data_IF_647964996828
#
_entry.id   IF_647964996828
#
_cell.length_a   1.000
_cell.length_b   1.000
_cell.length_c   1.000
_cell.angle_alpha   90.00
_cell.angle_beta   90.00
_cell.angle_gamma   90.00
#
_symmetry.space_group_name_H-M   'P 1'
#
loop_
_entity.id
_entity.type
_entity.pdbx_description
1 polymer ?
#
# COMPACT_ATOMS: atom_id res chain seq x y z
N UNK A 1 63.74 15.77 62.47
CA UNK A 1 62.70 15.29 62.39
C UNK A 1 63.14 15.10 60.60
N UNK A 2 63.36 14.30 60.15
CA UNK A 2 63.17 13.97 58.56
C UNK A 2 62.05 14.93 57.46
N UNK A 3 62.52 16.18 57.49
CA UNK A 3 61.41 16.96 56.60
C UNK A 3 61.69 16.70 54.77
N UNK A 4 62.79 15.87 54.93
CA UNK A 4 63.27 15.60 53.29
C UNK A 4 62.06 14.08 52.78
N UNK A 5 62.11 13.32 53.70
CA UNK A 5 60.87 12.40 53.46
C UNK A 5 59.40 13.02 53.22
N UNK A 6 58.89 13.57 53.99
CA UNK A 6 57.49 14.77 53.78
C UNK A 6 57.39 15.41 52.10
N UNK A 7 58.76 16.06 51.64
CA UNK A 7 58.97 16.61 50.79
C UNK A 7 59.06 15.51 49.78
N UNK A 8 59.15 14.45 49.70
CA UNK A 8 59.68 13.37 48.58
C UNK A 8 58.27 12.92 48.44
N UNK A 9 57.39 12.78 49.23
CA UNK A 9 56.13 12.26 49.12
C UNK A 9 55.42 12.84 48.60
N UNK A 10 55.51 14.28 49.08
CA UNK A 10 54.86 15.15 47.92
C UNK A 10 54.49 15.53 46.72
N UNK A 11 56.23 15.40 46.09
CA UNK A 11 56.77 15.42 44.99
C UNK A 11 56.28 14.09 44.24
N UNK A 12 56.43 12.81 44.69
CA UNK A 12 55.91 11.28 44.09
C UNK A 12 53.90 11.48 43.95
N UNK A 13 53.77 12.15 45.18
CA UNK A 13 51.95 12.36 44.99
C UNK A 13 51.70 13.60 43.99
N UNK A 14 52.30 14.42 43.76
CA UNK A 14 52.18 15.49 42.23
C UNK A 14 52.57 14.55 40.86
N UNK A 15 53.87 14.01 41.02
CA UNK A 15 54.06 13.12 39.86
C UNK A 15 52.73 12.02 39.72
N UNK A 16 52.55 11.33 40.13
CA UNK A 16 51.38 10.55 40.42
C UNK A 16 50.01 11.45 39.44
N UNK A 17 49.76 12.59 40.02
CA UNK A 17 48.28 13.17 39.83
C UNK A 17 48.80 13.92 38.23
N UNK A 18 49.53 13.91 37.96
CA UNK A 18 50.14 14.77 36.90
C UNK A 18 49.73 13.65 35.83
N UNK A 19 50.50 12.72 36.02
CA UNK A 19 50.51 11.20 35.14
C UNK A 19 49.25 10.78 35.15
N UNK A 20 48.29 10.53 36.26
CA UNK A 20 46.76 10.11 36.00
C UNK A 20 46.33 11.04 35.22
N UNK A 21 46.47 12.30 35.27
CA UNK A 21 45.70 13.76 34.45
C UNK A 21 46.43 13.20 32.90
N UNK A 22 47.37 13.00 32.37
CA UNK A 22 48.09 12.87 31.30
C UNK A 22 47.58 11.90 30.53
N UNK A 23 47.38 10.58 31.01
CA UNK A 23 47.16 9.31 30.85
C UNK A 23 45.01 9.89 30.18
N UNK A 24 44.41 10.13 30.82
CA UNK A 24 43.00 10.43 30.76
C UNK A 24 43.03 11.55 29.43
N UNK A 25 43.75 12.82 29.06
CA UNK A 25 43.90 13.07 28.22
C UNK A 25 44.04 12.77 26.73
N UNK A 26 45.47 11.80 27.78
CA UNK A 26 45.83 11.11 26.25
C UNK A 26 44.25 9.97 25.52
N UNK A 27 43.74 9.64 26.59
CA UNK A 27 42.71 8.35 26.19
C UNK A 27 41.27 9.00 25.55
N UNK A 28 40.90 10.16 26.07
CA UNK A 28 40.08 11.31 25.58
C UNK A 28 40.05 11.76 24.03
N UNK A 29 41.33 12.65 23.61
CA UNK A 29 41.98 12.51 22.39
C UNK A 29 41.84 11.32 21.41
N UNK A 30 42.35 10.53 21.76
CA UNK A 30 41.83 9.13 21.09
C UNK A 30 40.52 8.42 20.77
N UNK A 31 40.31 8.78 21.84
CA UNK A 31 38.54 8.00 21.87
C UNK A 31 37.64 9.43 20.81
N UNK A 32 38.18 11.19 21.19
CA UNK A 32 37.49 11.71 20.31
C UNK A 32 37.51 11.83 18.97
N UNK A 33 39.13 10.89 18.01
CA UNK A 33 39.49 11.08 16.83
C UNK A 33 39.03 10.21 16.27
N UNK A 34 38.98 8.82 16.96
CA UNK A 34 38.08 7.48 16.34
C UNK A 34 36.65 7.98 16.55
N UNK A 35 35.48 8.75 17.25
CA UNK A 35 34.57 8.73 17.13
C UNK A 35 34.82 10.04 15.76
N UNK A 36 35.39 10.70 15.41
CA UNK A 36 35.18 11.81 14.53
C UNK A 36 35.45 10.81 13.18
N UNK A 37 36.76 10.10 13.09
CA UNK A 37 36.80 8.94 12.28
C UNK A 37 35.17 8.15 11.73
N UNK A 38 34.97 7.74 12.73
CA UNK A 38 33.27 7.21 12.36
C UNK A 38 32.44 7.70 11.75
N UNK A 39 32.45 9.23 12.46
CA UNK A 39 31.20 9.77 11.55
C UNK A 39 31.36 10.09 10.23
N UNK A 40 33.01 10.79 9.86
CA UNK A 40 33.49 10.89 8.67
C UNK A 40 33.57 10.36 7.97
N UNK A 41 33.45 8.59 7.93
CA UNK A 41 33.67 7.25 6.89
C UNK A 41 32.18 6.62 7.39
N UNK A 42 31.39 6.67 8.59
CA UNK A 42 30.09 5.61 8.69
C UNK A 42 28.73 6.14 8.61
N UNK A 43 29.12 7.85 9.73
CA UNK A 43 27.91 8.14 9.74
C UNK A 43 27.82 9.12 8.55
N UNK A 44 28.24 9.39 7.40
CA UNK A 44 27.61 10.27 6.20
C UNK A 44 27.26 9.22 5.16
N UNK A 45 27.58 7.87 5.16
CA UNK A 45 27.39 6.78 4.26
C UNK A 45 25.97 6.24 4.83
N UNK A 46 25.76 6.14 6.20
CA UNK A 46 24.56 5.54 6.62
C UNK A 46 23.28 6.87 6.52
N UNK A 47 23.97 7.57 6.48
CA UNK A 47 23.11 8.74 6.65
C UNK A 47 22.15 9.17 5.41
N UNK A 48 23.66 9.53 4.36
CA UNK A 48 23.37 9.73 2.74
C UNK A 48 22.37 8.52 1.99
N UNK A 49 22.83 7.19 2.50
CA UNK A 49 22.24 5.91 1.83
C UNK A 49 20.09 5.97 2.76
N UNK A 50 20.21 6.28 4.04
CA UNK A 50 19.65 6.28 4.67
C UNK A 50 18.47 7.44 4.22
N UNK A 51 18.91 8.44 3.65
CA UNK A 51 18.18 9.53 2.87
C UNK A 51 18.13 9.44 1.39
N UNK A 52 19.09 8.52 0.84
CA UNK A 52 18.61 8.57 -0.45
C UNK A 52 17.73 7.20 -0.74
N UNK A 53 17.42 6.34 0.50
CA UNK A 53 16.55 5.40 0.42
C UNK A 53 15.14 6.34 0.77
N UNK A 54 15.08 7.62 1.54
CA UNK A 54 14.12 8.05 1.83
C UNK A 54 13.65 8.95 0.79
N UNK A 55 14.70 9.45 -0.21
CA UNK A 55 14.17 10.40 -1.13
C UNK A 55 13.92 9.26 -2.41
N UNK A 56 14.54 8.31 -2.38
CA UNK A 56 13.55 7.20 -3.25
C UNK A 56 12.10 6.78 -3.08
N UNK A 57 12.10 6.71 -1.91
CA UNK A 57 10.68 6.49 -0.91
C UNK A 57 9.81 7.58 -1.35
N UNK A 58 10.04 8.69 -1.34
CA UNK A 58 9.32 10.52 -0.72
C UNK A 58 8.69 11.40 -2.48
N UNK A 59 10.34 10.68 -3.32
CA UNK A 59 9.95 11.56 -4.44
C UNK A 59 9.90 11.03 -5.49
N UNK A 60 9.05 11.32 -6.47
CA UNK A 60 8.37 10.91 -7.41
C UNK A 60 9.56 11.22 -9.01
N UNK A 61 10.25 10.61 -9.46
CA UNK A 61 10.99 10.19 -10.68
C UNK A 61 9.87 10.84 -11.95
N UNK A 62 9.64 12.20 -11.71
CA UNK A 62 9.16 11.98 -13.16
C UNK A 62 9.49 11.70 -14.84
N UNK A 63 11.34 10.87 -14.63
CA UNK A 63 11.60 10.27 -15.70
C UNK A 63 12.13 9.64 -15.85
N UNK A 64 11.24 8.50 -15.67
CA UNK A 64 11.69 7.14 -15.97
C UNK A 64 11.31 6.54 -17.74
N UNK A 65 12.52 7.42 -18.45
CA UNK A 65 12.73 6.64 -19.46
C UNK A 65 13.34 5.46 -20.17
N UNK A 66 12.65 4.44 -19.34
CA UNK A 66 12.92 2.99 -20.07
C UNK A 66 12.04 2.71 -20.71
N UNK A 67 12.71 1.80 -21.61
CA UNK A 67 11.84 0.93 -22.66
C UNK A 67 10.91 0.22 -21.75
N UNK A 68 10.16 0.61 -21.58
CA UNK A 68 8.45 -0.04 -20.88
C UNK A 68 8.04 -1.21 -21.83
N UNK A 69 8.68 -2.65 -21.01
CA UNK A 69 7.80 -3.59 -21.82
C UNK A 69 5.67 -2.97 -21.49
N UNK A 70 5.42 -3.01 -22.42
CA UNK A 70 4.26 -2.54 -22.13
C UNK A 70 3.17 -3.14 -21.81
N UNK A 71 2.64 -2.54 -20.98
CA UNK A 71 1.16 -3.70 -20.02
C UNK A 71 0.22 -3.92 -21.24
N UNK A 72 0.10 -5.02 -20.77
CA UNK A 72 -0.72 -5.56 -21.88
C UNK A 72 -1.84 -5.27 -22.20
N UNK A 73 -2.37 -4.85 -23.24
CA UNK A 73 -3.49 -3.95 -23.73
C UNK A 73 -5.01 -4.79 -23.15
N UNK A 74 -5.21 -5.65 -23.40
CA UNK A 74 -6.60 -6.26 -22.61
C UNK A 74 -6.17 -6.71 -21.09
N UNK A 75 -5.68 -5.95 -20.31
CA UNK A 75 -5.83 -6.55 -18.91
C UNK A 75 -5.52 -5.28 -17.92
N UNK A 76 -6.78 -5.30 -17.12
CA UNK A 76 -6.79 -4.52 -16.24
C UNK A 76 -6.68 -4.88 -14.60
N UNK A 77 -6.30 -3.95 -13.87
CA UNK A 77 -6.34 -4.53 -12.37
C UNK A 77 -7.77 -4.72 -11.88
N UNK A 78 -8.41 -3.70 -12.38
CA UNK A 78 -9.93 -3.55 -12.03
C UNK A 78 -10.60 -4.81 -12.43
N UNK A 79 -12.08 -4.55 -12.06
CA UNK A 79 -12.91 -5.32 -12.91
C UNK A 79 -13.78 -4.28 -13.61
N UNK A 80 -14.08 -4.93 -15.06
CA UNK A 80 -14.78 -4.36 -16.22
C UNK A 80 -16.35 -4.47 -16.05
N UNK A 81 -17.03 -3.59 -15.37
CA UNK A 81 -17.80 -3.13 -15.58
C UNK A 81 -19.05 -3.25 -17.15
N UNK A 82 -18.34 -2.60 -17.87
CA UNK A 82 -18.79 -2.72 -19.24
C UNK A 82 -19.55 -3.91 -19.78
N UNK A 83 -19.22 -5.00 -19.29
CA UNK A 83 -19.76 -6.26 -19.32
C UNK A 83 -21.41 -6.45 -19.22
N UNK A 84 -21.43 -6.04 -17.76
CA UNK A 84 -22.61 -5.89 -17.35
C UNK A 84 -23.78 -4.96 -18.22
N UNK A 85 -23.14 -3.86 -18.13
CA UNK A 85 -24.18 -2.32 -18.23
C UNK A 85 -24.28 -2.59 -19.82
N UNK A 86 -24.07 -3.45 -20.99
CA UNK A 86 -23.81 -2.96 -22.21
C UNK A 86 -24.64 -4.35 -22.92
N UNK A 87 -26.14 -4.03 -23.13
CA UNK A 87 -26.41 -5.81 -23.40
C UNK A 87 -26.05 -6.38 -25.34
N UNK A 88 -25.21 -5.80 -25.92
CA UNK A 88 -24.50 -6.31 -26.76
C UNK A 88 -23.59 -6.89 -26.30
N UNK A 89 -22.49 -6.42 -25.62
CA UNK A 89 -21.35 -7.32 -24.98
C UNK A 89 -21.95 -8.68 -23.87
N UNK A 90 -22.93 -8.42 -23.38
CA UNK A 90 -23.21 -9.85 -22.65
C UNK A 90 -24.43 -10.70 -23.47
N UNK A 91 -24.66 -10.59 -24.69
CA UNK A 91 -25.29 -11.36 -25.73
C UNK A 91 -23.65 -12.55 -26.17
N UNK A 92 -22.64 -11.38 -26.41
CA UNK A 92 -21.55 -12.38 -26.95
C UNK A 92 -20.55 -13.07 -26.39
N UNK A 93 -21.08 -12.91 -25.05
CA UNK A 93 -19.94 -13.47 -23.66
C UNK A 93 -20.86 -13.70 -22.45
N UNK A 94 -21.84 -14.40 -22.48
CA UNK A 94 -22.43 -14.30 -20.88
C UNK A 94 -21.81 -15.10 -19.82
N UNK A 95 -21.22 -16.34 -20.22
CA UNK A 95 -19.91 -16.34 -18.90
C UNK A 95 -19.05 -15.63 -18.45
N UNK A 96 -18.93 -14.59 -19.20
CA UNK A 96 -17.75 -13.34 -18.61
C UNK A 96 -18.35 -12.88 -18.01
N UNK A 97 -19.34 -12.05 -18.66
CA UNK A 97 -20.39 -11.67 -17.48
C UNK A 97 -21.35 -12.12 -16.25
N UNK A 98 -21.61 -13.43 -16.39
CA UNK A 98 -21.68 -14.19 -14.87
C UNK A 98 -21.04 -13.61 -14.04
N UNK A 99 -19.63 -14.46 -14.87
CA UNK A 99 -18.13 -14.20 -13.55
C UNK A 99 -17.88 -12.85 -13.41
N UNK A 100 -18.10 -11.59 -13.87
CA UNK A 100 -17.63 -10.39 -13.26
C UNK A 100 -19.02 -10.22 -12.11
N UNK A 101 -20.21 -10.53 -12.59
CA UNK A 101 -21.58 -10.32 -11.46
C UNK A 101 -21.21 -11.02 -10.23
N UNK A 102 -20.85 -12.57 -10.38
CA UNK A 102 -20.23 -12.83 -8.74
C UNK A 102 -19.03 -12.62 -8.00
N UNK A 103 -18.20 -11.68 -8.90
CA UNK A 103 -17.26 -11.34 -8.41
C UNK A 103 -17.32 -10.16 -7.34
N UNK A 104 -18.26 -9.09 -8.76
CA UNK A 104 -18.93 -7.83 -8.11
C UNK A 104 -19.67 -7.77 -6.88
N UNK A 105 -20.22 -8.97 -7.08
CA UNK A 105 -20.97 -9.38 -5.37
C UNK A 105 -20.14 -9.59 -4.29
N UNK A 106 -18.99 -10.72 -4.36
CA UNK A 106 -17.99 -10.25 -3.54
C UNK A 106 -17.42 -9.45 -3.42
N UNK A 107 -17.13 -8.35 -3.95
CA UNK A 107 -16.39 -7.16 -3.37
C UNK A 107 -17.45 -6.36 -2.55
N UNK A 108 -18.24 -6.06 -2.99
CA UNK A 108 -19.49 -5.47 -2.16
C UNK A 108 -19.28 -6.07 -1.00
N UNK A 109 -20.01 -7.01 -0.87
CA UNK A 109 -19.94 -8.26 0.50
C UNK A 109 -18.08 -7.44 1.39
N UNK A 110 -17.53 -8.17 0.71
CA UNK A 110 -16.45 -7.96 1.55
C UNK A 110 -15.66 -6.69 1.71
N UNK A 111 -16.15 -5.45 0.88
CA UNK A 111 -15.15 -4.47 1.28
C UNK A 111 -16.85 -3.20 2.16
N UNK A 112 -17.63 -3.25 1.46
CA UNK A 112 -18.38 -2.86 2.34
C UNK A 112 -19.73 -3.56 3.47
N UNK A 113 -19.67 -4.96 3.74
CA UNK A 113 -20.28 -5.81 4.41
C UNK A 113 -20.43 -5.79 5.85
N UNK A 114 -19.11 -4.97 6.47
CA UNK A 114 -18.23 -4.73 7.96
C UNK A 114 -19.50 -3.37 8.21
N UNK A 115 -20.11 -2.69 7.04
CA UNK A 115 -20.46 -0.91 7.65
C UNK A 115 -21.51 -1.20 8.09
N UNK A 116 -21.99 -0.54 9.34
CA UNK A 116 -23.35 -0.43 10.05
C UNK A 116 -24.49 0.00 8.76
N UNK A 117 -24.14 0.93 7.86
CA UNK A 117 -25.03 1.21 7.18
C UNK A 117 -25.84 0.36 6.09
N UNK A 118 -24.77 -0.67 5.53
CA UNK A 118 -24.77 -2.15 4.79
C UNK A 118 -24.92 -2.90 5.29
N UNK A 119 -24.95 -3.11 6.72
CA UNK A 119 -25.48 -4.70 7.36
C UNK A 119 -26.82 -4.07 7.99
N UNK A 120 -26.89 -3.11 8.44
CA UNK A 120 -28.73 -2.78 8.56
C UNK A 120 -29.69 -2.41 6.98
N UNK A 121 -29.12 -2.21 6.10
CA UNK A 121 -29.82 -2.30 4.59
C UNK A 121 -29.58 -4.09 4.40
N UNK A 122 -28.87 -4.97 4.65
CA UNK A 122 -28.74 -6.35 4.57
C UNK A 122 -29.78 -7.15 5.25
N UNK A 123 -30.03 -6.66 6.71
CA UNK A 123 -31.36 -7.13 7.69
C UNK A 123 -32.08 -6.93 7.19
N UNK A 124 -32.41 -5.65 6.09
CA UNK A 124 -34.09 -5.30 5.99
C UNK A 124 -33.86 -6.29 4.49
N UNK A 125 -33.12 -6.33 3.39
CA UNK A 125 -33.11 -7.00 2.33
C UNK A 125 -31.62 -8.15 1.88
N UNK A 126 -32.34 -9.43 2.57
CA UNK A 126 -31.28 -10.17 2.37
C UNK A 126 -30.72 -10.42 0.61
N UNK A 127 -31.32 -10.07 -0.08
CA UNK A 127 -30.70 -9.99 -1.74
C UNK A 127 -30.72 -8.85 -1.85
N UNK A 128 -30.15 -7.93 -1.33
CA UNK A 128 -30.10 -6.65 -1.43
C UNK A 128 -29.11 -6.49 -2.26
N UNK A 129 -27.82 -7.41 -2.48
CA UNK A 129 -26.96 -7.25 -3.56
C UNK A 129 -26.75 -7.45 -4.95
N UNK A 130 -27.76 -8.58 -4.91
CA UNK A 130 -28.50 -9.46 -6.24
C UNK A 130 -29.15 -7.93 -6.68
N UNK A 131 -30.12 -7.31 -5.85
CA UNK A 131 -31.39 -6.53 -6.66
C UNK A 131 -29.87 -5.59 -7.05
N UNK A 132 -29.06 -4.95 -6.49
CA UNK A 132 -28.69 -4.17 -6.64
C UNK A 132 -27.80 -3.90 -7.88
N UNK A 133 -27.13 -5.39 -8.04
CA UNK A 133 -26.82 -5.57 -9.68
C UNK A 133 -27.77 -5.58 -10.66
N UNK A 134 -28.72 -6.04 -10.27
CA UNK A 134 -29.96 -6.31 -11.34
C UNK A 134 -30.45 -5.03 -12.23
N UNK A 135 -30.62 -3.97 -10.82
CA UNK A 135 -30.96 -2.49 -10.90
C UNK A 135 -30.16 -1.82 -12.09
N UNK A 136 -28.71 -2.19 -11.48
CA UNK A 136 -27.75 -1.80 -12.12
C UNK A 136 -27.40 -2.19 -13.68
N UNK A 137 -27.77 -3.18 -13.58
CA UNK A 137 -27.78 -4.14 -15.24
C UNK A 137 -29.05 -3.39 -16.42
N UNK A 138 -30.73 -3.46 -15.06
CA UNK A 138 -31.36 -2.67 -15.98
C UNK A 138 -31.33 -1.38 -16.31
N UNK A 139 -31.02 -0.01 -15.50
CA UNK A 139 -30.35 1.17 -15.86
C UNK A 139 -29.29 0.84 -17.08
N UNK A 140 -28.50 0.27 -17.01
CA UNK A 140 -27.45 0.25 -17.87
C UNK A 140 -28.13 -0.17 -19.56
N UNK A 141 -28.58 -0.93 -19.54
CA UNK A 141 -30.12 -1.28 -20.52
C UNK A 141 -30.53 -0.69 -21.08
N UNK A 142 -31.72 0.42 -20.19
CA UNK A 142 -31.66 1.59 -20.49
C UNK A 142 -31.69 2.44 -21.36
N UNK A 143 -30.62 3.18 -20.71
CA UNK A 143 -29.51 3.95 -21.38
C UNK A 143 -28.92 3.84 -22.49
N UNK A 144 -28.70 2.16 -22.48
CA UNK A 144 -28.01 1.77 -24.28
C UNK A 144 -29.20 1.79 -24.99
N UNK A 145 -30.58 1.55 -25.21
CA UNK A 145 -31.83 1.86 -25.79
C UNK A 145 -31.60 3.43 -26.07
N UNK A 146 -31.75 4.37 -24.88
CA UNK A 146 -31.41 5.54 -25.50
C UNK A 146 -30.69 6.10 -26.05
N UNK A 147 -29.57 5.85 -26.54
CA UNK A 147 -28.46 5.97 -27.40
C UNK A 147 -27.23 6.68 -26.84
N UNK A 148 -27.52 6.60 -25.50
CA UNK A 148 -26.91 7.13 -24.10
C UNK A 148 -25.91 6.20 -23.39
N UNK A 149 -25.13 5.09 -23.72
CA UNK A 149 -24.73 4.10 -23.22
C UNK A 149 -23.25 4.95 -22.83
N UNK A 150 -22.91 4.49 -21.12
CA UNK A 150 -21.96 5.19 -19.95
C UNK A 150 -20.42 4.36 -20.63
N UNK A 151 -19.65 5.64 -20.95
CA UNK A 151 -18.04 5.39 -21.48
C UNK A 151 -17.23 5.46 -20.64
N UNK A 152 -17.86 6.35 -19.50
CA UNK A 152 -16.49 6.63 -18.21
C UNK A 152 -17.10 6.37 -17.24
N UNK A 153 -16.17 6.19 -15.98
CA UNK A 153 -16.28 6.29 -14.55
C UNK A 153 -16.96 7.10 -13.60
N UNK A 154 -16.81 8.10 -14.00
CA UNK A 154 -17.46 9.20 -13.53
C UNK A 154 -18.90 9.14 -13.73
N UNK A 155 -19.37 8.78 -15.35
CA UNK A 155 -20.92 8.14 -15.54
C UNK A 155 -21.69 7.66 -14.70
N UNK A 156 -20.91 6.68 -13.73
CA UNK A 156 -21.85 5.38 -13.13
C UNK A 156 -22.88 6.31 -12.31
N UNK A 157 -21.94 7.70 -11.70
CA UNK A 157 -22.65 8.46 -10.66
C UNK A 157 -24.16 9.33 -11.14
N UNK A 158 -24.02 9.06 -12.83
CA UNK A 158 -25.46 9.74 -13.15
C UNK A 158 -26.60 8.16 -13.20
N UNK A 159 -26.49 6.83 -13.00
CA UNK A 159 -27.09 5.63 -13.19
C UNK A 159 -28.39 5.97 -12.40
N UNK A 160 -29.49 6.00 -12.73
CA UNK A 160 -31.09 5.85 -12.46
C UNK A 160 -31.22 4.33 -12.20
N UNK A 161 -31.19 3.85 -10.69
CA UNK A 161 -31.69 2.85 -10.28
C UNK A 161 -33.11 2.42 -10.45
N UNK A 162 -34.22 3.83 -10.27
CA UNK A 162 -35.61 3.77 -10.57
C UNK A 162 -36.07 3.11 -9.03
N UNK A 163 -34.99 2.59 -8.02
CA UNK A 163 -35.86 2.36 -6.95
C UNK A 163 -35.12 3.07 -5.83
N UNK A 164 -35.48 4.20 -5.03
CA UNK A 164 -35.03 5.14 -4.06
C UNK A 164 -33.85 4.42 -3.27
N UNK A 165 -34.47 3.25 -1.94
CA UNK A 165 -33.35 2.62 -1.93
C UNK A 165 -32.79 1.79 -2.50
N UNK A 166 -32.65 1.18 -3.30
CA UNK A 166 -31.58 0.96 -4.06
C UNK A 166 -30.19 1.88 -4.28
N UNK A 167 -31.10 3.44 -5.04
CA UNK A 167 -30.56 3.99 -5.61
C UNK A 167 -29.47 5.00 -4.14
N UNK A 168 -30.36 4.99 -2.85
CA UNK A 168 -29.35 5.56 -1.65
C UNK A 168 -28.00 4.60 -1.65
N UNK A 169 -28.49 3.74 -1.22
CA UNK A 169 -27.50 2.58 -1.49
C UNK A 169 -26.22 2.95 -2.24
N UNK A 170 -26.78 2.35 -3.39
CA UNK A 170 -26.11 2.31 -4.87
C UNK A 170 -24.86 3.84 -4.59
N UNK A 171 -25.32 5.13 -4.51
CA UNK A 171 -24.79 6.15 -4.69
C UNK A 171 -24.05 6.04 -3.13
N UNK A 172 -24.40 5.64 -1.93
CA UNK A 172 -23.56 5.57 -0.74
C UNK A 172 -22.13 4.28 -0.96
N UNK A 173 -22.07 3.63 -2.05
CA UNK A 173 -21.13 2.38 -2.38
C UNK A 173 -20.27 3.28 -3.33
N UNK A 174 -20.73 4.22 -4.35
CA UNK A 174 -20.07 5.01 -5.18
C UNK A 174 -19.01 6.47 -4.19
N UNK A 175 -19.71 7.05 -3.29
CA UNK A 175 -19.42 7.81 -2.64
C UNK A 175 -18.09 7.61 -1.65
N UNK A 176 -18.00 6.13 -1.60
CA UNK A 176 -17.29 5.93 -0.79
C UNK A 176 -17.53 6.08 1.04
N UNK A 177 -16.86 5.80 1.87
CA UNK A 177 -16.56 6.08 3.30
C UNK A 177 -15.20 5.67 4.18
N UNK A 178 -15.39 7.04 4.77
CA UNK A 178 -14.38 6.71 5.63
C UNK A 178 -13.60 5.40 6.34
N UNK A 179 -12.21 5.01 5.91
CA UNK A 179 -11.89 4.17 6.97
C UNK A 179 -11.64 4.66 8.33
N UNK A 180 -12.20 4.68 9.63
CA UNK A 180 -11.73 4.89 10.73
C UNK A 180 -10.73 4.29 10.59
N UNK A 181 -9.25 4.91 11.19
CA UNK A 181 -7.94 4.86 11.44
C UNK A 181 -8.07 3.15 12.17
N UNK A 182 -7.28 2.10 11.82
CA UNK A 182 -7.40 0.75 12.51
C UNK A 182 -6.75 0.95 13.79
N UNK A 183 -7.87 1.18 14.59
CA UNK A 183 -7.54 0.81 16.17
C UNK A 183 -6.61 -0.11 16.10
N UNK A 184 -5.38 -0.13 16.24
CA UNK A 184 -4.42 -1.08 16.88
C UNK A 184 -4.60 -1.99 18.00
N UNK A 185 -5.39 -3.35 17.27
CA UNK A 185 -5.78 -4.29 18.10
C UNK A 185 -4.11 -5.44 17.85
N UNK A 186 -3.31 -5.30 18.72
CA UNK A 186 -2.01 -6.22 18.95
C UNK A 186 -0.90 -6.02 18.11
N UNK A 187 -0.04 -5.06 18.68
CA UNK A 187 1.24 -5.14 18.64
C UNK A 187 1.93 -6.09 19.13
N UNK A 188 2.10 -7.58 18.77
CA UNK A 188 2.41 -9.06 19.03
C UNK A 188 4.06 -8.56 18.92
N UNK A 189 5.27 -8.21 20.16
CA UNK A 189 6.34 -8.30 20.28
C UNK A 189 7.49 -8.49 18.90
N UNK A 190 8.03 -7.02 18.21
CA UNK A 190 9.77 -7.26 18.30
C UNK A 190 10.30 -6.65 19.07
N UNK A 191 10.91 -7.01 20.31
CA UNK A 191 11.46 -6.85 20.92
C UNK A 191 12.74 -6.20 20.43
N UNK A 192 12.92 -4.87 21.12
CA UNK A 192 14.27 -4.49 20.60
C UNK A 192 14.88 -4.03 22.13
N UNK A 193 16.07 -3.99 22.31
CA UNK A 193 16.21 -4.22 24.45
C UNK A 193 16.25 -2.40 23.96
N UNK A 194 15.21 -2.18 25.23
CA UNK A 194 15.32 -0.69 25.70
C UNK A 194 16.08 -1.30 27.20
N UNK A 195 17.49 -0.54 27.09
CA UNK A 195 18.31 0.10 28.60
C UNK A 195 17.86 1.18 28.79
N UNK A 196 17.68 1.42 29.27
CA UNK A 196 17.36 3.11 30.70
C UNK A 196 18.48 3.75 30.35
N UNK A 197 18.27 5.00 30.18
CA UNK A 197 18.82 5.82 31.06
C UNK A 197 17.74 7.12 31.16
N UNK A 198 16.79 6.85 32.03
CA UNK A 198 16.46 8.36 32.42
C UNK A 198 17.83 9.26 33.24
N UNK A 199 17.37 10.84 33.49
CA UNK A 199 17.69 12.12 33.86
C UNK A 199 18.94 13.29 33.65
N UNK A 200 19.02 13.97 33.81
CA UNK A 200 19.71 14.78 34.14
C UNK A 200 19.75 15.57 32.34
N UNK A 201 19.94 17.02 32.26
CA UNK A 201 20.00 18.19 33.43
C UNK A 201 18.88 19.54 32.01
N UNK A 202 18.30 20.45 32.06
CA UNK A 202 18.05 21.51 31.97
C UNK A 202 19.26 22.56 31.35
N UNK A 203 19.18 23.20 30.35
CA UNK A 203 18.95 24.67 30.38
C UNK A 203 19.46 25.48 28.63
N UNK A 204 18.55 25.67 28.25
CA UNK A 204 18.35 27.38 27.88
C UNK A 204 19.25 27.26 26.54
N UNK A 205 18.64 27.39 25.50
CA UNK A 205 18.66 28.84 24.59
C UNK A 205 18.11 28.60 23.16
N UNK A 206 17.33 29.38 23.12
CA UNK A 206 17.18 30.21 22.34
C UNK A 206 17.10 30.02 20.68
N UNK A 207 15.96 29.33 19.89
CA UNK A 207 15.19 30.09 19.13
C UNK A 207 14.31 29.64 18.07
N UNK A 208 13.22 30.21 18.09
CA UNK A 208 11.62 29.85 17.89
C UNK A 208 12.18 30.31 16.30
N UNK A 209 12.50 29.25 16.03
CA UNK A 209 11.70 29.12 14.03
C UNK A 209 10.31 28.81 14.42
N UNK A 210 9.51 29.77 13.94
CA UNK A 210 8.21 29.85 13.70
C UNK A 210 7.90 28.88 12.20
N UNK A 211 8.39 27.79 12.34
CA UNK A 211 7.60 27.00 11.29
C UNK A 211 5.91 26.07 11.96
N UNK A 212 5.32 26.96 11.34
CA UNK A 212 3.57 26.46 11.69
C UNK A 212 4.06 24.88 11.30
N UNK A 213 4.01 23.63 12.02
CA UNK A 213 3.49 22.88 11.94
C UNK A 213 2.18 22.58 11.25
N UNK A 214 1.98 22.52 10.14
CA UNK A 214 1.08 22.10 9.72
C UNK A 214 0.21 20.87 10.17
N UNK A 215 -0.37 20.79 10.80
CA UNK A 215 -0.83 19.83 11.76
C UNK A 215 -1.55 18.31 10.43
N UNK A 216 -0.43 17.81 9.65
CA UNK A 216 -1.07 16.58 9.43
C UNK A 216 -2.28 16.43 8.85
N UNK A 217 -3.25 16.53 7.91
CA UNK A 217 -4.58 16.38 7.98
C UNK A 217 -3.92 15.04 7.45
N UNK A 218 -4.48 14.13 8.33
CA UNK A 218 -4.85 12.76 7.72
C UNK A 218 -5.64 12.47 6.95
N UNK A 219 -6.10 12.97 5.66
CA UNK A 219 -6.88 12.60 4.95
C UNK A 219 -7.57 11.19 4.68
N UNK A 220 -8.86 11.21 5.54
CA UNK A 220 -9.13 9.60 6.45
C UNK A 220 -9.39 9.25 4.09
N UNK A 221 -9.06 8.01 4.42
CA UNK A 221 -8.84 7.48 2.68
C UNK A 221 -10.80 6.68 2.94
N UNK A 222 -11.05 7.29 1.81
CA UNK A 222 -12.16 7.37 1.69
C UNK A 222 -12.33 5.94 0.60
N UNK A 223 -12.78 4.69 0.90
CA UNK A 223 -12.83 3.38 0.17
C UNK A 223 -13.85 3.66 -0.60
N UNK A 224 -14.06 3.77 -2.12
CA UNK A 224 -15.39 3.65 -2.90
C UNK A 224 -15.75 2.45 -3.61
N UNK A 225 -16.75 2.00 -4.51
CA UNK A 225 -16.27 1.51 -5.57
C UNK A 225 -15.71 1.64 -6.70
N UNK A 226 -15.89 2.45 -7.28
CA UNK A 226 -14.97 3.25 -7.90
C UNK A 226 -13.45 2.77 -8.36
N UNK A 227 -12.89 2.46 -6.44
CA UNK A 227 -11.43 2.37 -6.60
C UNK A 227 -11.39 0.41 -7.38
N UNK A 228 -12.57 0.09 -7.50
CA UNK A 228 -12.40 -1.93 -7.53
C UNK A 228 -12.78 -1.42 -8.82
N UNK A 229 -13.29 -0.59 -10.14
CA UNK A 229 -14.14 -0.41 -11.51
C UNK A 229 -13.31 0.17 -12.63
N UNK A 230 -13.62 -0.43 -13.46
CA UNK A 230 -13.47 0.12 -15.21
C UNK A 230 -14.33 -0.11 -16.18
N UNK A 231 -14.51 0.86 -16.80
CA UNK A 231 -15.41 0.82 -18.01
C UNK A 231 -15.00 0.57 -19.37
N UNK A 232 -13.78 0.21 -19.65
CA UNK A 232 -13.10 0.26 -20.98
C UNK A 232 -13.31 -1.39 -21.47
N UNK A 233 -13.89 -1.48 -22.65
CA UNK A 233 -13.54 -2.44 -23.43
C UNK A 233 -12.97 -3.38 -24.24
N UNK A 234 -12.15 -2.69 -24.08
CA UNK A 234 -10.48 -3.43 -24.32
C UNK A 234 -9.84 -4.37 -23.47
N UNK A 235 -10.58 -4.22 -22.21
CA UNK A 235 -9.77 -4.90 -21.10
C UNK A 235 -11.10 -6.19 -20.42
N UNK A 236 -10.55 -7.49 -21.07
CA UNK A 236 -11.33 -8.40 -20.96
C UNK A 236 -10.77 -8.91 -19.90
N UNK A 237 -9.57 -8.71 -19.19
CA UNK A 237 -8.90 -10.02 -18.40
C UNK A 237 -8.36 -9.03 -17.33
N UNK A 238 -8.19 -9.80 -15.99
CA UNK A 238 -7.71 -9.26 -14.30
C UNK A 238 -6.65 -9.40 -14.35
N UNK A 239 -5.95 -8.15 -14.59
CA UNK A 239 -4.44 -8.42 -14.45
C UNK A 239 -3.55 -8.76 -12.86
N UNK A 240 -3.68 -10.15 -12.35
CA UNK A 240 -3.55 -10.01 -10.94
C UNK A 240 -2.11 -9.52 -10.09
N UNK A 241 -0.90 -9.20 -11.20
CA UNK A 241 0.17 -8.50 -10.46
C UNK A 241 -0.18 -7.26 -9.80
N UNK A 242 -1.17 -6.22 -10.43
CA UNK A 242 -1.25 -4.97 -9.60
C UNK A 242 -2.51 -5.22 -9.19
N UNK A 243 -3.48 -6.43 -9.08
CA UNK A 243 -5.01 -6.30 -8.82
C UNK A 243 -5.39 -5.75 -7.20
N UNK A 244 -6.01 -4.94 -6.83
CA UNK A 244 -6.10 -4.79 -5.39
C UNK A 244 -6.34 -6.29 -4.31
N UNK A 245 -6.08 -5.85 -3.34
CA UNK A 245 -6.07 -6.97 -2.52
C UNK A 245 -7.70 -7.52 -2.52
N UNK A 246 -9.08 -6.80 -2.25
CA UNK A 246 -10.27 -6.74 -2.38
C UNK A 246 -10.98 -8.04 -3.65
N UNK A 247 -9.97 -7.22 -4.88
CA UNK A 247 -10.13 -7.98 -5.88
C UNK A 247 -9.59 -9.11 -6.10
N UNK A 248 -8.25 -9.47 -5.19
CA UNK A 248 -7.70 -10.75 -5.36
C UNK A 248 -8.33 -11.82 -4.46
N UNK A 249 -8.83 -11.19 -3.23
CA UNK A 249 -9.91 -12.35 -1.91
C UNK A 249 -11.02 -12.62 -3.37
N UNK A 250 -11.58 -11.95 -3.70
CA UNK A 250 -12.69 -11.98 -4.53
C UNK A 250 -11.95 -13.22 -5.68
N UNK A 251 -11.04 -13.23 -6.25
CA UNK A 251 -10.96 -14.36 -7.03
C UNK A 251 -10.32 -15.89 -6.32
N UNK A 252 -9.12 -15.58 -5.70
CA UNK A 252 -8.39 -16.65 -4.59
C UNK A 252 -9.55 -17.50 -3.85
N UNK A 253 -10.37 -16.52 -2.87
CA UNK A 253 -10.94 -16.43 -2.03
C UNK A 253 -10.40 -16.94 -0.68
N UNK A 254 -8.99 -17.20 -0.79
CA UNK A 254 -8.20 -17.61 0.72
C UNK A 254 -7.15 -16.26 0.89
N UNK A 255 -7.43 -16.16 2.04
CA UNK A 255 -6.39 -14.98 2.81
C UNK A 255 -4.97 -15.04 2.64
N UNK A 256 -4.55 -16.28 3.23
CA UNK A 256 -3.19 -16.75 3.32
C UNK A 256 -2.55 -16.60 1.30
N UNK A 257 -3.38 -17.58 0.89
CA UNK A 257 -2.85 -17.21 -0.64
C UNK A 257 -2.82 -15.57 -1.25
N UNK A 258 -3.48 -14.76 -0.93
CA UNK A 258 -3.37 -13.55 -0.81
C UNK A 258 -2.00 -12.90 -0.34
N UNK A 259 -2.18 -13.10 0.56
CA UNK A 259 -1.01 -12.22 1.19
C UNK A 259 0.45 -13.14 0.27
N UNK A 260 0.21 -13.47 0.43
CA UNK A 260 1.64 -14.46 -0.89
C UNK A 260 1.45 -13.82 -1.68
N UNK A 261 0.55 -13.85 -2.59
CA UNK A 261 0.77 -12.79 -3.68
C UNK A 261 1.07 -11.14 -3.72
N UNK A 262 0.50 -10.49 -2.39
CA UNK A 262 0.97 -9.39 -2.13
C UNK A 262 2.51 -9.32 -2.02
N UNK A 263 2.93 -10.44 -1.36
CA UNK A 263 4.56 -10.11 -0.95
C UNK A 263 5.20 -10.90 -1.74
N UNK A 264 4.64 -11.78 -2.96
CA UNK A 264 5.71 -12.01 -4.32
C UNK A 264 5.78 -11.11 -5.10
N UNK A 265 4.64 -9.73 -5.19
CA UNK A 265 4.69 -8.59 -5.83
C UNK A 265 5.81 -8.16 -5.50
N UNK A 266 6.39 -7.59 -4.62
CA UNK A 266 7.17 -6.88 -4.05
C UNK A 266 8.47 -7.16 -4.18
N UNK A 267 8.82 -8.49 -4.32
CA UNK A 267 10.18 -9.32 -4.49
C UNK A 267 10.22 -9.21 -6.26
N UNK A 268 8.80 -9.80 -6.83
CA UNK A 268 9.49 -9.64 -8.46
C UNK A 268 9.58 -8.00 -9.02
N UNK A 269 9.41 -7.34 -8.30
CA UNK A 269 9.03 -5.86 -8.97
C UNK A 269 10.42 -5.64 -8.41
N UNK A 270 10.81 -5.89 -7.46
CA UNK A 270 12.40 -5.46 -6.92
C UNK A 270 13.71 -6.37 -8.26
N UNK A 271 13.19 -7.26 -8.59
CA UNK A 271 13.76 -8.12 -9.61
C UNK A 271 13.35 -7.52 -10.62
N UNK A 272 12.29 -7.57 -11.83
CA UNK A 272 12.17 -6.67 -12.99
C UNK A 272 12.31 -5.43 -13.36
N UNK A 273 12.54 -4.88 -12.01
CA UNK A 273 13.42 -3.27 -11.93
C UNK A 273 14.47 -3.37 -11.95
N UNK A 274 15.60 -4.08 -12.11
CA UNK A 274 16.89 -4.56 -12.44
C UNK A 274 17.11 -5.13 -13.93
N UNK A 275 16.23 -5.84 -13.87
CA UNK A 275 16.15 -6.58 -15.11
C UNK A 275 15.75 -6.62 -16.45
N UNK A 276 16.37 -6.69 -17.70
CA UNK A 276 15.53 -5.90 -19.21
C UNK A 276 14.72 -6.70 -19.45
N UNK A 277 14.37 -8.06 -19.14
CA UNK A 277 13.08 -8.78 -19.56
C UNK A 277 12.81 -9.69 -18.04
N UNK A 278 11.24 -9.67 -18.06
CA UNK A 278 10.16 -9.72 -17.42
C UNK A 278 9.19 -11.40 -18.05
N UNK A 279 10.20 -12.22 -18.91
CA UNK A 279 9.40 -13.22 -19.18
C UNK A 279 9.70 -14.26 -17.64
N UNK A 280 10.92 -14.42 -17.83
CA UNK A 280 10.88 -15.24 -16.80
C UNK A 280 9.70 -15.11 -15.06
N UNK A 281 9.77 -13.63 -14.62
CA UNK A 281 9.07 -13.64 -13.91
C UNK A 281 8.01 -13.61 -14.09
N UNK A 282 7.30 -13.48 -14.67
CA UNK A 282 5.93 -13.56 -15.60
C UNK A 282 5.31 -15.55 -15.77
N UNK A 283 6.43 -15.98 -15.85
CA UNK A 283 6.62 -18.05 -15.64
C UNK A 283 6.03 -18.43 -14.37
N UNK A 284 7.29 -17.52 -13.49
CA UNK A 284 7.00 -18.10 -12.22
C UNK A 284 6.07 -17.65 -11.48
N UNK A 285 5.44 -16.37 -11.25
CA UNK A 285 4.26 -15.83 -10.56
C UNK A 285 3.07 -16.68 -11.46
N UNK A 286 2.76 -16.69 -13.03
CA UNK A 286 2.07 -17.74 -13.45
C UNK A 286 2.02 -19.32 -12.82
N UNK A 287 2.95 -19.62 -12.84
CA UNK A 287 3.01 -20.93 -12.35
C UNK A 287 2.33 -20.83 -10.93
N UNK A 288 2.85 -20.03 -9.82
CA UNK A 288 2.70 -20.44 -8.36
C UNK A 288 1.20 -20.03 -8.68
N UNK A 289 0.38 -19.32 -9.01
CA UNK A 289 -0.93 -18.92 -8.52
C UNK A 289 -2.22 -19.33 -9.56
N UNK A 290 -1.51 -19.61 -10.84
CA UNK A 290 -3.25 -19.94 -11.68
C UNK A 290 -4.00 -20.88 -11.33
N UNK A 291 -3.46 -22.13 -11.05
CA UNK A 291 -4.23 -22.70 -10.50
C UNK A 291 -4.92 -22.79 -8.69
N UNK A 292 -4.92 -21.77 -8.10
CA UNK A 292 -5.41 -21.10 -7.16
C UNK A 292 -6.41 -20.38 -6.98
N UNK A 293 -6.57 -19.88 -8.02
CA UNK A 293 -7.97 -19.13 -9.25
C UNK A 293 -9.22 -20.04 -8.41
N UNK A 294 -10.11 -19.93 -7.19
CA UNK A 294 -11.14 -21.01 -7.42
C UNK A 294 -12.52 -20.08 -8.36
N UNK A 295 -12.70 -18.97 -8.36
CA UNK A 295 -13.76 -17.88 -8.31
C UNK A 295 -13.65 -17.54 -10.45
N UNK A 296 -12.92 -17.87 -10.85
CA UNK A 296 -11.95 -17.22 -11.71
C UNK A 296 -11.40 -17.98 -13.03
N UNK A 297 -12.18 -18.09 -14.46
CA UNK A 297 -11.05 -19.10 -14.94
C UNK A 297 -10.12 -18.25 -15.65
N UNK A 298 -8.78 -19.51 -15.93
CA UNK A 298 -7.34 -18.53 -15.92
C UNK A 298 -7.79 -18.07 -16.93
N UNK A 299 -8.27 -18.24 -18.18
CA UNK A 299 -8.12 -17.73 -19.25
C UNK A 299 -8.57 -16.11 -19.34
N UNK A 300 -9.39 -15.48 -17.92
CA UNK A 300 -9.74 -14.41 -17.88
C UNK A 300 -8.63 -13.51 -16.96
N UNK A 301 -7.32 -14.21 -16.65
CA UNK A 301 -6.51 -14.11 -15.84
C UNK A 301 -5.37 -13.39 -16.47
N UNK A 302 -4.30 -12.62 -16.17
CA UNK A 302 -2.96 -12.62 -16.91
C UNK A 302 -2.36 -11.78 -15.30
N UNK A 303 -1.12 -12.94 -15.65
CA UNK A 303 0.05 -13.00 -14.85
C UNK A 303 1.30 -12.20 -15.54
N UNK A 304 1.13 -11.01 -16.30
CA UNK A 304 1.99 -10.60 -16.71
C UNK A 304 2.72 -9.77 -15.78
N UNK A 305 4.20 -9.78 -15.36
CA UNK A 305 4.48 -8.72 -14.23
C UNK A 305 5.60 -7.51 -15.19
N UNK A 306 5.58 -6.38 -14.19
CA UNK A 306 5.99 -5.27 -15.07
C UNK A 306 6.71 -4.55 -13.74
N UNK A 307 7.80 -3.70 -14.30
CA UNK A 307 8.37 -2.98 -13.25
C UNK A 307 7.57 -1.65 -13.00
N UNK A 308 6.32 -1.85 -13.20
CA UNK A 308 5.02 -1.18 -12.19
C UNK A 308 5.16 -1.30 -10.84
N UNK A 309 4.69 -0.33 -9.93
CA UNK A 309 4.89 -0.45 -8.81
C UNK A 309 3.71 -1.18 -8.40
N UNK A 310 3.41 -2.25 -7.29
CA UNK A 310 2.24 -3.10 -7.16
C UNK A 310 2.11 -2.35 -5.59
N UNK A 311 3.00 -1.41 -5.38
CA UNK A 311 2.04 -1.03 -4.14
C UNK A 311 1.13 0.80 -4.13
N UNK A 312 0.71 0.81 -5.25
CA UNK A 312 -0.04 2.08 -5.70
C UNK A 312 -1.33 1.25 -5.97
N UNK A 313 -1.43 -0.23 -5.90
CA UNK A 313 -2.67 -0.67 -5.73
C UNK A 313 -3.23 -1.30 -4.15
N UNK A 314 -2.45 -0.59 -3.27
CA UNK A 314 -2.97 -1.39 -2.11
C UNK A 314 -4.10 -0.66 -1.81
N UNK A 315 -5.47 -0.45 -2.21
CA UNK A 315 -6.59 -0.51 -1.75
C UNK A 315 -7.25 -1.77 -0.62
N UNK A 316 -7.39 -1.01 0.88
CA UNK A 316 -7.38 -2.38 1.60
C UNK A 316 -8.33 -3.18 1.36
#
# INVERSE_FOLDING_TARGET
>A
MNILIYVMSLLMMLTLLTYGRLEIYRSFVITQKELERYRSRIGHLAIDNGAQQWYAWTTFSSKENSKKNSAPKEASPLINLYWLLHPEARNFYPQVEATYRELLKKIIHQVFGEQTNFKEALNINPQLVDDLIQAIEAAGHKLALENNPIKTKNGLENLDLGQPFLQDIYYSLLKGYNLSPSVNLGNKHLNLPTENITALDSNENNKSLDEGFEEYKHTAHTISLLDFVTLNPQKTKIRVYLAPKAILLAIFGDPSTVEEILQQRISLYYQVKKAEDNQLATEQFKHAFATRAINMPETMLDFTVTATDPRHYKVP
#
